data_IF_137473916199
#
_entry.id   IF_137473916199
#
_cell.length_a   1.000
_cell.length_b   1.000
_cell.length_c   1.000
_cell.angle_alpha   90.00
_cell.angle_beta   90.00
_cell.angle_gamma   90.00
#
_symmetry.space_group_name_H-M   'P 1'
#
loop_
_entity.id
_entity.type
_entity.pdbx_description
1 polymer ?
#
# COMPACT_ATOMS: atom_id res chain seq x y z
N UNK A 1 18.72 -7.84 5.44
CA UNK A 1 17.65 -6.50 5.44
C UNK A 1 17.13 -7.13 3.74
N UNK A 2 15.80 -7.92 4.18
CA UNK A 2 15.09 -7.76 2.92
C UNK A 2 14.39 -6.56 1.74
N UNK A 3 15.00 -5.93 0.74
CA UNK A 3 14.90 -5.22 0.18
C UNK A 3 13.07 -5.00 -0.10
N UNK A 4 12.53 -4.28 0.43
CA UNK A 4 11.07 -4.03 -0.40
C UNK A 4 10.85 -4.12 -2.05
N UNK A 5 10.31 -4.81 -2.62
CA UNK A 5 9.88 -4.78 -4.13
C UNK A 5 8.70 -4.20 -4.51
N UNK A 6 8.84 -3.38 -5.15
CA UNK A 6 7.51 -2.72 -5.98
C UNK A 6 7.56 -3.45 -7.25
N UNK A 7 6.20 -4.33 -7.55
CA UNK A 7 4.90 -3.30 -7.39
C UNK A 7 4.36 -3.76 -6.14
N UNK A 8 3.29 -2.87 -5.86
CA UNK A 8 2.70 -3.50 -4.24
C UNK A 8 0.50 -2.91 -4.42
N UNK A 9 0.05 -4.27 -3.50
CA UNK A 9 -0.82 -3.75 -2.70
C UNK A 9 -1.50 -2.95 -1.64
N UNK A 10 -2.00 -1.93 -1.71
CA UNK A 10 -1.70 -1.32 -0.52
C UNK A 10 -3.32 -0.55 0.08
N UNK A 11 -3.66 -0.70 1.08
CA UNK A 11 -4.94 0.27 2.10
C UNK A 11 -4.62 1.78 1.78
N UNK A 12 -5.33 2.15 1.14
CA UNK A 12 -5.95 3.92 0.99
C UNK A 12 -7.68 3.79 1.56
N UNK A 13 -7.37 4.96 2.55
CA UNK A 13 -8.76 4.80 3.07
C UNK A 13 -9.50 3.85 3.44
N UNK A 14 -10.31 3.24 3.17
CA UNK A 14 -11.41 2.44 2.58
C UNK A 14 -11.45 1.44 1.17
N UNK A 15 -9.93 1.58 0.32
CA UNK A 15 -9.98 1.11 -0.72
C UNK A 15 -8.64 0.69 -0.62
N UNK A 16 -8.37 -0.85 -1.85
CA UNK A 16 -7.64 -1.87 -2.03
C UNK A 16 -7.35 -0.93 -3.31
N UNK A 17 -5.56 -0.83 -3.36
CA UNK A 17 -5.06 0.03 -4.76
C UNK A 17 -4.24 -0.88 -5.54
N UNK A 18 -3.46 -1.48 -6.33
CA UNK A 18 -2.35 -1.84 -6.64
C UNK A 18 -1.74 -0.71 -7.45
N UNK A 19 -0.43 -0.81 -7.51
CA UNK A 19 0.08 0.24 -7.54
C UNK A 19 1.80 -0.28 -8.33
N UNK A 20 2.12 0.05 -9.74
CA UNK A 20 2.84 0.41 -10.33
C UNK A 20 4.30 0.16 -9.68
N UNK A 21 5.46 0.20 -10.30
CA UNK A 21 6.28 0.64 -10.06
C UNK A 21 6.92 2.08 -10.08
N UNK A 22 7.25 2.77 -9.38
CA UNK A 22 7.32 4.18 -9.24
C UNK A 22 5.76 4.83 -8.73
N UNK A 23 4.80 4.02 -8.83
CA UNK A 23 3.66 4.91 -7.89
C UNK A 23 4.06 6.27 -7.18
N UNK A 24 4.78 5.39 -6.06
CA UNK A 24 5.40 6.38 -5.07
C UNK A 24 6.05 7.63 -5.34
N UNK A 25 6.68 7.78 -6.44
CA UNK A 25 7.53 8.40 -7.14
C UNK A 25 6.72 9.88 -7.65
N UNK A 26 5.70 9.68 -7.79
CA UNK A 26 4.09 10.56 -8.01
C UNK A 26 3.48 11.44 -6.99
N UNK A 27 3.26 10.46 -6.17
CA UNK A 27 2.66 10.73 -4.83
C UNK A 27 3.34 10.87 -3.37
N UNK A 28 4.93 10.23 -3.59
CA UNK A 28 5.09 10.36 -1.90
C UNK A 28 6.76 9.86 -1.98
N UNK A 29 7.19 9.15 -0.74
CA UNK A 29 8.73 8.60 -1.11
C UNK A 29 8.85 7.65 0.03
N UNK A 30 9.29 6.56 -0.48
CA UNK A 30 9.25 5.73 0.18
C UNK A 30 10.65 5.37 0.64
N UNK A 31 11.29 5.32 1.97
CA UNK A 31 12.68 5.31 2.73
C UNK A 31 12.47 3.78 3.42
N UNK A 32 13.37 2.64 2.49
CA UNK A 32 13.39 1.27 3.07
C UNK A 32 14.43 1.55 4.08
N UNK A 33 15.41 2.46 3.73
CA UNK A 33 16.73 2.48 5.04
C UNK A 33 15.96 2.62 6.70
N UNK A 34 14.74 3.59 6.48
CA UNK A 34 14.83 4.41 7.74
C UNK A 34 13.51 3.43 7.73
N UNK A 35 12.76 2.61 6.91
CA UNK A 35 11.40 2.11 7.81
C UNK A 35 10.47 3.37 7.23
N UNK A 36 10.34 4.23 6.51
CA UNK A 36 9.08 5.79 6.85
C UNK A 36 8.60 5.47 5.16
N UNK A 37 7.84 5.93 5.51
CA UNK A 37 7.08 6.08 3.91
C UNK A 37 5.81 7.63 4.25
N UNK A 38 6.50 8.46 3.24
CA UNK A 38 5.92 10.10 2.80
C UNK A 38 5.16 9.65 2.07
N UNK A 39 3.75 10.06 1.97
CA UNK A 39 2.77 10.59 1.24
C UNK A 39 2.06 11.77 1.33
N UNK A 40 2.05 12.51 -0.29
CA UNK A 40 1.06 13.59 -0.36
C UNK A 40 -0.20 13.30 0.17
N UNK A 41 -0.76 14.39 1.17
CA UNK A 41 -2.25 14.20 1.17
C UNK A 41 -3.27 14.98 0.25
N UNK A 42 -4.41 14.02 -0.22
CA UNK A 42 -4.84 14.53 -1.16
C UNK A 42 -6.13 15.78 -0.98
N UNK A 43 -6.50 16.12 -1.60
CA UNK A 43 -7.15 17.72 -1.77
C UNK A 43 -8.25 17.21 -0.49
N UNK A 44 -8.72 15.92 0.18
CA UNK A 44 -9.67 15.88 1.72
C UNK A 44 -8.95 15.94 2.77
N UNK A 45 -7.63 16.07 2.91
CA UNK A 45 -6.93 16.29 3.99
C UNK A 45 -6.80 14.74 4.87
N UNK A 46 -6.99 13.86 3.74
CA UNK A 46 -6.26 12.33 4.34
C UNK A 46 -5.97 12.14 3.55
N UNK A 47 -4.14 11.12 4.19
CA UNK A 47 -3.90 9.84 4.09
C UNK A 47 -4.09 8.79 4.81
N UNK A 48 -4.83 7.73 3.94
CA UNK A 48 -5.69 6.74 5.05
C UNK A 48 -4.69 5.47 4.80
N UNK A 49 -3.12 5.46 4.80
CA UNK A 49 -3.04 3.98 4.61
C UNK A 49 -2.61 3.62 5.97
N UNK A 50 -2.98 2.00 5.65
CA UNK A 50 -2.72 0.65 6.95
C UNK A 50 -2.00 0.06 7.04
N UNK A 51 -1.44 -0.49 5.62
CA UNK A 51 -0.88 -1.57 5.34
C UNK A 51 -0.56 -1.71 3.80
N UNK A 52 1.14 -2.32 3.59
CA UNK A 52 1.18 -2.54 2.62
C UNK A 52 1.47 -3.72 1.92
N UNK A 53 1.10 -4.52 0.88
CA UNK A 53 1.89 -5.72 0.47
C UNK A 53 3.56 -5.62 -0.99
N UNK A 54 3.95 -6.15 -0.64
CA UNK A 54 5.11 -6.05 -1.89
C UNK A 54 5.04 -6.88 -3.00
N UNK A 55 6.09 -7.46 -4.16
CA UNK A 55 6.38 -7.89 -4.79
C UNK A 55 6.02 -9.78 -4.53
N UNK A 56 6.77 -9.64 -3.52
CA UNK A 56 6.85 -11.05 -2.58
C UNK A 56 5.92 -11.72 -2.20
N UNK A 57 4.80 -10.85 -1.64
CA UNK A 57 3.70 -11.02 -0.59
C UNK A 57 3.74 -10.92 0.82
N UNK A 58 5.37 -10.12 1.12
CA UNK A 58 5.60 -9.62 2.29
C UNK A 58 4.64 -8.68 2.41
N UNK A 59 4.10 -8.62 3.40
CA UNK A 59 3.30 -7.96 4.64
C UNK A 59 3.94 -7.07 5.52
N UNK A 60 3.48 -5.28 5.24
CA UNK A 60 3.93 -4.39 6.00
C UNK A 60 2.89 -3.57 7.13
N UNK A 61 3.01 -3.62 8.07
CA UNK A 61 2.09 -3.13 8.96
C UNK A 61 2.25 -0.90 8.79
N UNK A 62 1.53 -0.05 8.34
CA UNK A 62 1.94 1.34 8.39
C UNK A 62 1.53 1.46 9.86
N UNK A 63 1.96 2.55 10.60
CA UNK A 63 1.21 3.54 11.68
C UNK A 63 2.01 4.93 11.32
N UNK A 64 0.79 5.25 11.46
CA UNK A 64 0.72 6.99 11.21
C UNK A 64 1.66 7.80 12.06
N UNK A 65 2.42 8.53 11.75
CA UNK A 65 2.95 9.76 13.00
C UNK A 65 2.91 10.79 12.59
N UNK A 66 1.62 11.27 11.69
CA UNK A 66 1.48 12.44 12.02
C UNK A 66 1.53 13.16 10.30
N UNK A 67 1.01 14.67 10.17
CA UNK A 67 1.81 15.52 9.02
C UNK A 67 2.79 16.19 9.20
N UNK A 68 3.59 16.27 7.94
CA UNK A 68 4.61 16.87 7.66
C UNK A 68 4.42 18.32 8.13
N UNK A 69 5.30 19.74 8.96
CA UNK A 69 4.80 20.83 9.07
C UNK A 69 5.16 21.27 7.29
N UNK A 70 4.15 22.26 7.33
CA UNK A 70 4.16 23.09 5.80
C UNK A 70 5.33 23.72 5.52
N UNK A 71 5.86 23.11 4.35
CA UNK A 71 6.89 24.34 3.62
C UNK A 71 6.33 25.57 2.96
N UNK A 72 7.56 26.26 2.77
CA UNK A 72 6.41 27.58 2.09
C UNK A 72 6.07 27.60 0.67
N UNK A 73 6.72 26.59 -0.29
CA UNK A 73 6.16 25.90 -1.39
C UNK A 73 4.63 25.40 -1.25
N UNK A 74 4.32 24.54 -0.14
CA UNK A 74 3.48 24.58 0.20
C UNK A 74 2.26 25.56 0.69
N UNK A 75 2.41 25.92 1.55
CA UNK A 75 1.99 27.94 1.80
C UNK A 75 1.31 28.28 0.77
N UNK A 76 1.97 28.39 -0.20
CA UNK A 76 2.12 28.85 -1.72
C UNK A 76 1.25 28.35 -2.98
N UNK A 77 0.96 26.82 -2.62
CA UNK A 77 0.36 26.31 -2.82
C UNK A 77 0.71 25.68 -4.13
N UNK A 78 1.93 25.67 -4.03
CA UNK A 78 2.54 24.68 -5.34
C UNK A 78 3.34 23.31 -5.48
N UNK A 79 2.47 22.98 -3.76
CA UNK A 79 2.83 21.60 -3.65
C UNK A 79 1.65 20.83 -2.39
N UNK A 80 1.77 19.90 -2.42
CA UNK A 80 0.93 19.10 -1.32
C UNK A 80 1.52 18.61 -0.11
N UNK A 81 0.52 18.88 0.65
CA UNK A 81 1.48 18.80 2.48
C UNK A 81 1.10 16.89 2.08
N UNK A 82 2.19 16.41 3.39
CA UNK A 82 2.41 15.03 3.18
C UNK A 82 2.43 14.41 4.70
N UNK A 83 2.15 13.41 4.52
CA UNK A 83 1.93 12.51 5.94
C UNK A 83 2.93 11.66 5.88
N UNK A 84 3.63 11.13 7.42
CA UNK A 84 4.60 10.19 7.68
C UNK A 84 3.90 9.33 8.24
N UNK A 85 4.61 8.02 7.82
CA UNK A 85 4.09 6.57 8.13
C UNK A 85 5.77 5.77 8.61
N UNK A 86 4.93 5.27 9.87
CA UNK A 86 6.16 4.34 10.04
C UNK A 86 5.49 2.82 8.98
N UNK A 87 7.16 1.99 8.74
CA UNK A 87 6.47 0.71 8.46
C UNK A 87 7.68 -0.09 9.34
N UNK A 88 6.47 -1.49 9.53
CA UNK A 88 6.45 -2.29 10.69
C UNK A 88 7.64 -3.27 9.76
N UNK A 89 8.02 -3.96 10.56
CA UNK A 89 8.92 -5.63 9.85
C UNK A 89 8.39 -6.04 9.03
N UNK A 90 8.93 -6.27 7.81
CA UNK A 90 8.39 -7.59 6.70
C UNK A 90 8.11 -8.86 7.48
N UNK A 91 6.55 -9.37 7.09
CA UNK A 91 6.41 -10.83 7.65
C UNK A 91 5.19 -11.37 6.48
N UNK A 92 5.39 -12.94 6.46
CA UNK A 92 4.40 -13.38 5.78
C UNK A 92 2.84 -12.68 6.25
N UNK A 93 1.70 -12.53 5.77
CA UNK A 93 0.25 -12.80 5.63
C UNK A 93 -0.06 -14.22 4.88
N UNK A 94 -1.15 -14.48 5.55
CA UNK A 94 -1.86 -15.54 5.33
C UNK A 94 -3.21 -15.03 4.75
N UNK A 95 -3.77 -15.40 3.83
CA UNK A 95 -5.12 -15.11 3.06
C UNK A 95 -6.55 -14.62 3.73
N UNK A 96 -6.27 -15.38 5.06
CA UNK A 96 -7.24 -15.68 6.04
C UNK A 96 -7.65 -14.30 6.97
N UNK A 97 -5.63 -13.48 7.12
CA UNK A 97 -5.51 -12.47 7.58
C UNK A 97 -5.18 -11.56 6.82
N UNK A 98 -5.26 -11.83 5.45
CA UNK A 98 -5.49 -10.19 4.56
C UNK A 98 -6.90 -10.34 4.31
N UNK A 99 -7.88 -11.38 3.67
CA UNK A 99 -9.30 -10.97 3.88
C UNK A 99 -10.33 -10.07 4.79
N UNK A 100 -9.53 -10.68 6.15
CA UNK A 100 -10.07 -9.98 7.58
C UNK A 100 -9.81 -8.24 7.63
N UNK A 101 -8.46 -8.11 7.02
CA UNK A 101 -7.57 -6.66 7.09
C UNK A 101 -9.15 -6.05 5.97
N UNK A 102 -9.18 -6.60 4.76
CA UNK A 102 -9.81 -6.14 3.24
C UNK A 102 -11.05 -6.00 4.35
N UNK A 103 -12.03 -6.51 5.22
CA UNK A 103 -13.39 -6.16 5.91
C UNK A 103 -13.37 -4.83 5.90
N UNK A 104 -14.41 -4.69 5.58
CA UNK A 104 -15.11 -2.69 5.40
C UNK A 104 -14.21 -2.07 4.39
N UNK A 105 -13.47 -2.39 3.47
CA UNK A 105 -12.77 -1.98 2.09
C UNK A 105 -13.73 -1.97 0.92
N UNK A 106 -13.77 -1.00 0.17
CA UNK A 106 -14.18 -1.12 -1.25
C UNK A 106 -13.34 -1.01 -1.97
N UNK A 107 -12.95 -2.15 -2.53
CA UNK A 107 -11.93 -2.18 -4.31
C UNK A 107 -12.45 -1.19 -5.36
N UNK A 108 -11.10 -0.50 -5.16
CA UNK A 108 -11.71 0.62 -6.55
C UNK A 108 -10.75 0.70 -6.74
N UNK A 109 -10.05 0.02 -8.31
CA UNK A 109 -8.96 0.44 -9.01
C UNK A 109 -9.29 1.50 -10.01
N UNK A 110 -8.38 2.69 -9.47
CA UNK A 110 -7.77 3.78 -10.00
C UNK A 110 -7.01 3.07 -11.37
N UNK A 111 -6.49 2.62 -12.44
CA UNK A 111 -5.79 2.99 -13.38
C UNK A 111 -4.82 1.67 -14.08
N UNK A 112 -5.51 0.52 -13.22
CA UNK A 112 -4.80 -0.73 -13.86
C UNK A 112 -5.68 -2.01 -14.35
N UNK A 113 -5.20 -2.03 -15.49
CA UNK A 113 -6.34 -3.30 -15.93
C UNK A 113 -6.35 -4.77 -16.10
N UNK A 114 -6.01 -5.09 -14.36
CA UNK A 114 -6.23 -6.60 -14.08
C UNK A 114 -6.50 -6.48 -12.73
N UNK A 115 -7.37 -5.59 -12.26
CA UNK A 115 -8.16 -6.19 -10.99
C UNK A 115 -9.13 -7.33 -11.43
N UNK A 116 -8.11 -8.67 -11.26
CA UNK A 116 -8.97 -9.63 -10.87
C UNK A 116 -9.37 -9.46 -9.50
N UNK A 117 -10.83 -10.07 -8.89
CA UNK A 117 -11.03 -9.61 -8.02
C UNK A 117 -9.94 -10.87 -6.35
N UNK A 118 -10.23 -9.51 -6.30
CA UNK A 118 -8.51 -9.89 -5.34
C UNK A 118 -8.93 -10.55 -3.79
N UNK A 119 -10.37 -10.33 -3.66
CA UNK A 119 -11.39 -10.59 -2.84
C UNK A 119 -11.51 -12.19 -3.49
N UNK A 120 -12.19 -12.62 -4.09
CA UNK A 120 -12.31 -13.71 -4.92
C UNK A 120 -11.11 -14.46 -5.06
N UNK A 121 -10.00 -13.64 -5.16
CA UNK A 121 -8.74 -14.95 -5.52
C UNK A 121 -8.34 -15.30 -3.93
N UNK A 122 -8.16 -14.59 -3.25
CA UNK A 122 -8.01 -14.78 -1.42
C UNK A 122 -8.93 -16.31 -1.23
N UNK A 123 -10.40 -15.68 -1.24
CA UNK A 123 -11.55 -16.34 -1.02
C UNK A 123 -11.27 -17.82 -2.00
N UNK A 124 -10.79 -18.51 -2.89
CA UNK A 124 -10.27 -19.81 -3.13
C UNK A 124 -9.24 -20.24 -3.22
N UNK A 125 -8.27 -19.86 -2.24
CA UNK A 125 -7.33 -20.33 -1.21
C UNK A 125 -7.71 -20.86 -0.10
N UNK A 126 -6.95 -21.80 0.56
CA UNK A 126 -7.16 -22.11 2.29
C UNK A 126 -6.99 -21.12 3.14
N UNK A 127 -7.72 -20.86 4.12
CA UNK A 127 -7.43 -19.55 5.16
C UNK A 127 -5.78 -19.26 5.42
N UNK A 128 -5.53 -20.26 5.66
CA UNK A 128 -4.08 -20.69 6.19
C UNK A 128 -2.83 -20.59 5.03
N UNK A 129 -3.01 -20.72 3.90
CA UNK A 129 -2.29 -20.13 3.00
C UNK A 129 -2.03 -18.61 2.85
N UNK A 130 -0.64 -18.89 2.64
CA UNK A 130 0.57 -17.77 2.99
C UNK A 130 0.24 -17.13 1.70
N UNK A 131 0.05 -15.72 1.27
CA UNK A 131 0.48 -14.86 0.19
C UNK A 131 1.71 -14.83 -0.18
N UNK A 132 2.33 -15.16 -1.44
CA UNK A 132 3.98 -15.25 -2.08
C UNK A 132 3.42 -14.64 -2.83
N UNK A 133 4.71 -14.77 -3.80
CA UNK A 133 5.05 -13.86 -4.99
C UNK A 133 4.34 -14.61 -6.04
N UNK A 134 4.04 -16.09 -6.02
CA UNK A 134 3.48 -16.87 -6.70
C UNK A 134 1.97 -16.16 -7.20
N UNK A 135 1.44 -15.86 -6.03
CA UNK A 135 -0.13 -15.20 -5.78
C UNK A 135 -0.05 -14.11 -6.54
N UNK A 136 1.11 -13.13 -6.13
CA UNK A 136 1.24 -11.56 -6.33
C UNK A 136 1.84 -11.49 -8.08
N UNK A 137 2.62 -12.22 -8.53
CA UNK A 137 2.24 -12.39 -10.02
C UNK A 137 1.00 -11.99 -10.66
N UNK A 138 0.21 -12.75 -10.33
CA UNK A 138 -0.80 -12.58 -11.06
C UNK A 138 -1.83 -10.93 -11.43
N UNK A 139 -0.65 -9.91 -10.34
CA UNK A 139 -1.78 -8.87 -10.20
C UNK A 139 -0.49 -7.74 -10.75
N UNK A 140 0.72 -8.25 -11.19
CA UNK A 140 2.07 -7.82 -11.34
C UNK A 140 2.13 -7.43 -12.66
N UNK A 141 1.32 -8.01 -13.58
CA UNK A 141 1.28 -7.64 -14.66
C UNK A 141 2.49 -8.64 -15.31
N UNK A 142 2.56 -9.75 -15.63
CA UNK A 142 3.73 -10.61 -15.89
C UNK A 142 4.03 -10.11 -17.74
#
# INVERSE_FOLDING_TARGET
MIAMQAPFILSSHRRIAITPQGWFDGIGRLDAKRGELDIGINHLGEGGLAWLLDAWGLFYALTWQGRQPRSLGQWLGLSRQRERYAIAAARPITAGELLRLMEGYTEQAEEVPHTADLRGELQALPRDAVVDEAFMRKYLGA
#
